data_IF_648815335064
#
_entry.id   IF_648815335064
#
_cell.length_a   1.000
_cell.length_b   1.000
_cell.length_c   1.000
_cell.angle_alpha   90.00
_cell.angle_beta   90.00
_cell.angle_gamma   90.00
#
_symmetry.space_group_name_H-M   'P 1'
#
loop_
_entity.id
_entity.type
_entity.pdbx_description
1 polymer ?
#
# COMPACT_ATOMS: atom_id res chain seq x y z
N UNK A 1 -11.20 7.45 -3.40
CA UNK A 1 -11.04 5.99 -3.11
C UNK A 1 -10.52 5.59 -1.50
N UNK A 2 -11.45 5.16 -1.02
CA UNK A 2 -11.33 5.33 0.79
C UNK A 2 -10.02 3.62 0.67
N UNK A 3 -9.16 4.05 1.67
CA UNK A 3 -8.25 2.94 1.45
C UNK A 3 -8.99 1.96 3.01
N UNK A 4 -9.36 0.83 2.65
CA UNK A 4 -9.88 -0.08 3.28
C UNK A 4 -8.84 -0.74 4.22
N UNK A 5 -9.79 -0.70 5.46
CA UNK A 5 -9.19 -0.98 6.56
C UNK A 5 -8.86 -2.66 6.53
N UNK A 6 -7.36 -2.95 7.16
CA UNK A 6 -6.98 -4.48 6.44
C UNK A 6 -6.63 -4.70 7.98
N UNK A 7 -6.19 -6.13 8.60
CA UNK A 7 -6.23 -6.84 9.45
C UNK A 7 -4.19 -6.70 9.26
N UNK A 8 -3.51 -6.06 10.26
CA UNK A 8 -2.10 -6.38 10.16
C UNK A 8 -1.52 -7.88 10.00
N UNK A 9 -1.06 -8.31 9.99
CA UNK A 9 -0.42 -9.94 10.06
C UNK A 9 0.47 -9.92 11.66
N UNK A 10 0.96 -8.63 11.75
CA UNK A 10 2.29 -8.80 12.67
C UNK A 10 1.37 -8.14 14.14
N UNK A 11 0.38 -6.99 13.25
CA UNK A 11 0.09 -6.73 15.20
C UNK A 11 -1.13 -7.12 15.02
N UNK A 12 -2.26 -8.11 14.39
CA UNK A 12 -3.10 -8.57 14.82
C UNK A 12 -4.69 -7.55 15.15
N UNK A 13 -3.85 -6.64 14.52
CA UNK A 13 -5.17 -5.48 14.95
C UNK A 13 -5.41 -4.69 13.79
N UNK A 14 -7.01 -4.43 13.08
CA UNK A 14 -7.28 -3.92 12.33
C UNK A 14 -6.84 -2.46 12.39
N UNK A 15 -5.99 -2.06 11.01
CA UNK A 15 -5.16 -0.80 10.77
C UNK A 15 -5.31 -0.10 9.74
N UNK A 16 -5.26 1.04 9.24
CA UNK A 16 -5.50 2.05 7.93
C UNK A 16 -4.00 2.18 6.92
N UNK A 17 -3.52 0.96 5.84
CA UNK A 17 -2.55 1.23 5.57
C UNK A 17 -2.17 2.17 4.92
N UNK A 18 -0.75 2.76 5.34
CA UNK A 18 -0.26 4.01 4.80
C UNK A 18 0.42 3.55 3.29
N UNK A 19 0.77 4.72 2.37
CA UNK A 19 1.63 4.30 1.18
C UNK A 19 3.30 4.76 2.62
N UNK A 20 4.20 3.22 1.79
CA UNK A 20 5.43 3.49 2.15
C UNK A 20 6.02 3.02 1.33
N UNK A 21 6.24 2.52 -0.24
CA UNK A 21 6.87 2.80 -1.21
C UNK A 21 5.87 3.07 -2.40
N UNK A 22 6.55 4.01 -3.44
CA UNK A 22 6.00 3.80 -4.74
C UNK A 22 7.17 3.98 -5.48
N UNK A 23 6.95 3.07 -6.61
CA UNK A 23 8.06 2.54 -7.56
C UNK A 23 7.77 2.66 -9.27
N UNK A 24 8.26 3.72 -10.00
CA UNK A 24 7.59 3.76 -11.63
C UNK A 24 7.88 2.37 -11.59
N UNK A 25 7.16 1.27 -12.42
CA UNK A 25 7.17 0.20 -12.98
C UNK A 25 7.34 0.61 -14.88
N UNK A 26 6.54 1.01 -15.27
CA UNK A 26 6.83 1.57 -16.75
C UNK A 26 5.84 3.05 -16.70
N UNK A 27 6.43 3.61 -18.06
CA UNK A 27 5.97 5.05 -18.43
C UNK A 27 4.40 5.59 -17.90
N UNK A 28 3.65 4.12 -17.81
CA UNK A 28 1.41 4.53 -17.38
C UNK A 28 1.83 3.58 -16.19
N UNK A 29 2.74 3.28 -15.27
CA UNK A 29 2.78 2.22 -14.39
C UNK A 29 3.18 2.74 -13.13
N UNK A 30 2.40 2.83 -11.83
CA UNK A 30 3.13 2.93 -10.74
C UNK A 30 2.95 1.72 -9.49
N UNK A 31 3.95 0.95 -9.69
CA UNK A 31 3.85 0.25 -8.21
C UNK A 31 3.69 0.89 -6.74
N UNK A 32 2.46 0.96 -6.18
CA UNK A 32 2.08 1.47 -4.56
C UNK A 32 2.14 0.31 -3.78
N UNK A 33 3.29 0.15 -2.91
CA UNK A 33 3.44 -0.56 -1.56
C UNK A 33 2.82 0.12 -0.34
N UNK A 34 1.68 -0.57 0.44
CA UNK A 34 1.03 0.23 1.46
C UNK A 34 1.66 -0.85 2.38
N UNK A 35 1.92 -0.03 3.86
CA UNK A 35 1.89 -0.78 5.55
C UNK A 35 1.37 -0.64 6.54
N UNK A 36 1.83 -1.28 7.04
CA UNK A 36 0.98 -0.90 8.75
C UNK A 36 1.98 0.52 9.34
N UNK A 37 1.00 1.16 9.11
CA UNK A 37 1.93 2.78 10.19
C UNK A 37 2.73 2.39 11.45
N UNK A 38 2.11 1.36 12.24
CA UNK A 38 2.74 0.63 13.23
C UNK A 38 3.94 0.21 13.47
N UNK A 39 3.99 -0.93 12.30
CA UNK A 39 5.07 -1.88 12.73
C UNK A 39 6.36 -2.09 11.31
N UNK A 40 5.70 -1.23 10.41
CA UNK A 40 5.82 -0.68 8.77
C UNK A 40 5.68 -2.41 7.72
N UNK A 41 5.09 -3.44 8.60
CA UNK A 41 5.56 -4.61 7.67
C UNK A 41 4.37 -4.05 6.06
N UNK A 42 4.44 -4.63 5.00
CA UNK A 42 4.08 -4.57 4.01
C UNK A 42 2.77 -4.95 4.22
N UNK A 43 1.51 -4.44 3.48
CA UNK A 43 -0.10 -4.95 3.57
C UNK A 43 0.01 -5.36 2.28
N UNK A 44 -0.23 -4.66 1.51
CA UNK A 44 -0.63 -4.65 0.21
C UNK A 44 -0.05 -3.79 -0.72
N UNK A 45 0.19 -4.18 -1.87
CA UNK A 45 0.51 -4.18 -3.10
C UNK A 45 -0.07 -3.72 -4.68
N UNK A 46 -0.53 -2.39 -5.02
CA UNK A 46 -1.19 -1.86 -5.99
C UNK A 46 -0.20 -1.78 -6.95
N UNK A 47 -0.96 -2.59 -8.76
CA UNK A 47 -0.38 -1.33 -9.81
C UNK A 47 -1.44 -0.58 -10.51
N UNK A 48 -1.06 0.36 -9.95
CA UNK A 48 -2.05 1.52 -10.59
C UNK A 48 -1.31 2.50 -12.02
N UNK A 49 -2.61 2.48 -13.02
CA UNK A 49 -2.11 3.28 -14.04
C UNK A 49 -1.86 4.77 -14.26
N UNK A 50 -0.83 5.05 -14.11
CA UNK A 50 -0.98 6.75 -14.24
C UNK A 50 -1.53 6.97 -15.78
N UNK A 51 -2.39 7.56 -15.48
CA UNK A 51 -2.96 8.68 -16.74
C UNK A 51 -2.59 9.40 -16.73
N UNK A 52 -1.96 9.99 -17.70
CA UNK A 52 -1.20 11.01 -18.30
C UNK A 52 -2.16 11.79 -18.79
#
# INVERSE_FOLDING_TARGET
MGQKTVVCPTCKKPVKPVECGRKAQSKRYVLVTYCCPRCKTELLTERLEVQI
#
